data_IF_252883551304
#
_entry.id   IF_252883551304
#
_cell.length_a   1.000
_cell.length_b   1.000
_cell.length_c   1.000
_cell.angle_alpha   90.00
_cell.angle_beta   90.00
_cell.angle_gamma   90.00
#
_symmetry.space_group_name_H-M   'P 1'
#
loop_
_entity.id
_entity.type
_entity.pdbx_description
1 polymer ?
#
# COMPACT_ATOMS: atom_id res chain seq x y z
N UNK A 1 4.27 -10.91 -7.63
CA UNK A 1 4.60 -10.27 -8.14
C UNK A 1 2.83 -9.49 -8.56
N UNK A 2 3.43 -7.85 -7.76
CA UNK A 2 2.06 -7.08 -7.65
C UNK A 2 1.98 -6.51 -9.19
N UNK A 3 0.98 -6.51 -9.58
CA UNK A 3 0.87 -5.62 -10.87
C UNK A 3 -0.28 -4.43 -10.29
N UNK A 4 -0.02 -3.53 -11.45
CA UNK A 4 -1.38 -2.98 -11.58
C UNK A 4 -2.72 -2.81 -11.36
N UNK A 5 -3.60 -2.26 -10.78
CA UNK A 5 -5.25 -2.57 -10.84
C UNK A 5 -5.43 -3.31 -9.72
N UNK A 6 -4.19 -4.60 -9.08
CA UNK A 6 -4.53 -5.63 -8.17
C UNK A 6 -4.69 -4.45 -6.74
N UNK A 7 -5.68 -5.50 -5.85
CA UNK A 7 -6.32 -5.21 -4.50
C UNK A 7 -5.08 -5.09 -3.61
N UNK A 8 -4.61 -4.82 -2.53
CA UNK A 8 -3.44 -4.54 -1.54
C UNK A 8 -3.85 -4.44 -0.67
N UNK A 9 -3.19 -5.24 0.32
CA UNK A 9 -3.46 -4.58 2.21
C UNK A 9 -1.70 -4.65 2.53
N UNK A 10 -1.66 -3.52 3.61
CA UNK A 10 -0.03 -3.75 4.15
C UNK A 10 -0.41 -4.85 4.74
N UNK A 11 1.10 -6.07 5.04
CA UNK A 11 1.15 -7.36 5.85
C UNK A 11 1.16 -7.02 7.34
N UNK A 12 0.69 -7.50 8.21
CA UNK A 12 0.73 -7.60 9.50
C UNK A 12 1.63 -7.18 10.09
N UNK A 13 2.76 -7.84 9.54
CA UNK A 13 4.16 -7.94 10.31
C UNK A 13 5.10 -6.63 9.97
N UNK A 14 4.13 -5.95 8.66
CA UNK A 14 4.95 -5.21 8.45
C UNK A 14 4.05 -3.58 9.21
N UNK A 15 3.03 -3.69 9.73
CA UNK A 15 2.25 -2.48 10.13
C UNK A 15 2.95 -2.00 11.15
N UNK A 16 3.74 -2.59 12.11
CA UNK A 16 4.36 -1.93 13.52
C UNK A 16 5.82 -1.86 13.23
N UNK A 17 6.01 -1.27 12.05
CA UNK A 17 7.49 -0.54 11.35
C UNK A 17 6.97 0.93 11.06
N UNK A 18 5.69 0.75 10.47
CA UNK A 18 4.97 2.09 10.19
C UNK A 18 4.74 3.18 11.10
N UNK A 19 5.09 4.49 11.23
CA UNK A 19 4.25 5.18 12.13
C UNK A 19 2.86 5.64 12.53
N UNK A 20 3.03 5.16 13.98
CA UNK A 20 1.46 5.12 14.65
C UNK A 20 0.27 5.21 14.03
N UNK A 21 0.56 6.69 13.27
CA UNK A 21 -0.28 7.57 12.83
C UNK A 21 -1.08 6.31 11.52
N UNK A 22 0.19 6.09 10.77
CA UNK A 22 -0.14 5.48 9.78
C UNK A 22 -0.15 4.15 9.28
N UNK A 23 0.28 3.48 10.67
CA UNK A 23 -0.27 2.30 11.11
C UNK A 23 -1.74 2.00 11.10
N UNK A 24 -2.26 2.61 11.79
CA UNK A 24 -3.57 2.90 12.05
C UNK A 24 -4.62 3.15 11.05
N UNK A 25 -4.10 4.55 10.31
CA UNK A 25 -4.55 4.14 9.03
C UNK A 25 -4.80 2.86 7.92
N UNK A 26 -4.03 2.20 8.21
CA UNK A 26 -3.57 0.97 6.94
C UNK A 26 -3.93 -0.14 7.30
N UNK A 27 -4.14 -0.13 8.34
CA UNK A 27 -4.64 -1.75 9.24
C UNK A 27 -6.06 -2.21 8.93
N UNK A 28 -5.84 -3.42 7.74
CA UNK A 28 -6.80 -4.05 7.35
C UNK A 28 -7.75 -2.81 6.51
N UNK A 29 -6.65 -1.87 5.67
CA UNK A 29 -7.21 -1.11 4.72
C UNK A 29 -7.18 -1.46 3.32
N UNK A 30 -7.87 -1.86 2.47
CA UNK A 30 -7.80 -2.19 1.02
C UNK A 30 -6.80 -0.73 0.22
N UNK A 31 -5.95 -1.36 -0.70
CA UNK A 31 -5.16 0.07 -1.46
C UNK A 31 -5.51 -1.09 -2.88
N UNK A 32 -5.57 0.17 -4.20
CA UNK A 32 -5.16 0.08 -4.82
C UNK A 32 -4.04 0.14 -6.21
N UNK A 33 -3.55 -0.91 -6.29
CA UNK A 33 -2.23 -0.34 -7.11
C UNK A 33 -2.41 0.54 -8.38
N UNK A 34 -1.61 2.24 -8.36
CA UNK A 34 -1.55 2.45 -9.18
C UNK A 34 -0.46 1.98 -10.07
N UNK A 35 0.82 2.25 -9.34
CA UNK A 35 2.21 2.45 -10.71
C UNK A 35 2.79 1.02 -9.79
N UNK A 36 3.39 0.69 -10.43
CA UNK A 36 4.95 -0.50 -9.92
C UNK A 36 6.11 -0.06 -10.69
N UNK A 37 7.04 0.51 -9.83
CA UNK A 37 8.48 1.04 -10.26
C UNK A 37 9.54 0.62 -9.50
N UNK A 38 10.63 0.45 -10.23
CA UNK A 38 11.55 0.58 -9.50
C UNK A 38 12.85 2.03 -10.11
N UNK A 39 12.87 2.47 -8.73
CA UNK A 39 13.17 3.78 -8.17
C UNK A 39 14.96 4.03 -9.17
N UNK A 40 15.43 4.69 -10.09
CA UNK A 40 16.84 5.12 -10.67
C UNK A 40 17.65 4.58 -9.05
N UNK A 41 18.69 3.37 -9.10
CA UNK A 41 19.88 2.95 -8.59
C UNK A 41 19.28 2.01 -7.35
N UNK A 42 17.51 1.83 -7.21
CA UNK A 42 17.30 0.75 -5.89
C UNK A 42 17.29 -0.51 -6.88
N UNK A 43 17.37 -1.73 -6.24
CA UNK A 43 17.41 -2.47 -6.48
C UNK A 43 16.24 -3.39 -6.20
N UNK A 44 15.12 -2.51 -5.17
CA UNK A 44 13.82 -3.60 -4.98
C UNK A 44 12.72 -2.04 -5.62
N UNK A 45 11.82 -3.18 -6.17
CA UNK A 45 10.24 -2.76 -6.22
C UNK A 45 9.86 -1.53 -5.34
N UNK A 46 9.25 -0.49 -5.93
CA UNK A 46 8.34 0.22 -5.31
C UNK A 46 7.03 0.27 -6.08
N UNK A 47 5.78 0.22 -4.96
CA UNK A 47 4.51 0.31 -5.50
C UNK A 47 4.29 1.41 -4.76
N UNK A 48 2.96 2.01 -5.27
CA UNK A 48 2.10 3.37 -5.41
C UNK A 48 0.64 2.78 -5.44
N UNK A 49 -0.04 2.87 -4.02
CA UNK A 49 -1.01 2.30 -3.78
C UNK A 49 -1.98 3.89 -3.31
N UNK A 50 -3.26 3.86 -3.95
CA UNK A 50 -4.63 4.34 -3.05
C UNK A 50 -5.02 3.87 -2.36
N UNK A 51 -5.26 4.46 -1.20
CA UNK A 51 -5.70 4.04 0.19
C UNK A 51 -7.32 4.42 -0.23
N UNK A 52 -7.99 3.87 0.05
CA UNK A 52 -9.43 4.40 -0.39
C UNK A 52 -10.44 4.53 1.14
N UNK A 53 -10.55 5.84 0.85
CA UNK A 53 -11.21 6.88 2.26
C UNK A 53 -12.30 5.76 2.93
N UNK A 54 -12.45 5.17 4.00
CA UNK A 54 -13.33 4.59 5.06
C UNK A 54 -14.73 5.39 4.65
N UNK A 55 -14.64 6.72 5.01
CA UNK A 55 -15.63 7.26 5.76
C UNK A 55 -15.95 8.48 4.25
N UNK A 56 -17.53 8.63 3.50
CA UNK A 56 -17.50 10.14 2.84
C UNK A 56 -16.85 10.78 3.35
N UNK A 57 -16.45 11.47 4.29
CA UNK A 57 -15.82 12.88 4.78
C UNK A 57 -14.29 12.25 4.49
N UNK A 58 -13.77 11.48 4.75
CA UNK A 58 -12.46 11.32 4.40
C UNK A 58 -11.78 11.33 2.99
N UNK A 59 -10.45 11.41 2.53
CA UNK A 59 -9.99 11.60 1.59
C UNK A 59 -9.29 10.42 0.89
N UNK A 60 -9.08 9.60 -0.27
CA UNK A 60 -8.28 8.96 -0.53
C UNK A 60 -6.70 9.29 -0.47
N UNK A 61 -5.56 8.40 0.12
CA UNK A 61 -4.82 8.59 0.23
C UNK A 61 -3.80 7.66 -0.90
N UNK A 62 -3.06 8.55 -1.25
CA UNK A 62 -2.04 7.79 -1.87
C UNK A 62 -0.74 7.80 -1.49
N UNK A 63 0.11 6.56 -1.46
CA UNK A 63 1.39 6.30 -0.75
C UNK A 63 2.39 5.22 -1.45
N UNK A 64 3.35 5.18 -1.60
CA UNK A 64 4.48 4.10 -2.39
C UNK A 64 4.67 3.54 -0.77
N UNK A 65 4.85 2.29 -0.91
CA UNK A 65 5.78 1.16 -0.20
C UNK A 65 6.47 0.09 -1.09
N UNK A 66 7.33 -0.35 -0.65
CA UNK A 66 8.03 -1.27 -1.12
C UNK A 66 7.48 -2.72 -1.27
N UNK A 67 7.53 -3.39 -2.43
CA UNK A 67 6.45 -4.50 -2.70
C UNK A 67 6.65 -5.58 -1.99
N UNK A 68 7.53 -5.44 -1.32
CA UNK A 68 7.60 -6.67 0.32
C UNK A 68 6.74 -6.75 1.01
N UNK A 69 6.08 -5.14 1.53
CA UNK A 69 5.47 -4.76 2.59
C UNK A 69 4.14 -5.35 2.34
N UNK A 70 3.69 -5.66 1.15
CA UNK A 70 2.39 -5.30 0.91
C UNK A 70 1.94 -6.80 0.59
N UNK A 71 0.35 -7.50 0.65
CA UNK A 71 0.26 -8.72 0.60
C UNK A 71 -1.40 -8.33 -0.68
N UNK A 72 -1.52 -9.16 -2.00
CA UNK A 72 -2.54 -9.01 -2.69
C UNK A 72 -3.57 -9.93 -2.17
N UNK A 73 -4.59 -8.84 -2.33
CA UNK A 73 -6.12 -9.18 -1.83
C UNK A 73 -6.92 -10.34 -2.88
N UNK A 74 -7.06 -11.41 -2.83
CA UNK A 74 -7.55 -11.47 -4.30
C UNK A 74 -9.00 -11.51 -4.36
N UNK A 75 -9.43 -10.50 -5.46
CA UNK A 75 -10.83 -10.36 -5.46
C UNK A 75 -11.98 -11.57 -6.17
#
# INVERSE_FOLDING_TARGET
>A
MIQEKQTVQIRRDQIQFLKPEMGRLLDRRKGKVIDVFVPLGAKEAVVKVRWIARRPSENDVTLEHPEKDLEVIPS
#
